data_IF_010441659661
#
_entry.id   IF_010441659661
#
_cell.length_a   1.000
_cell.length_b   1.000
_cell.length_c   1.000
_cell.angle_alpha   90.00
_cell.angle_beta   90.00
_cell.angle_gamma   90.00
#
_symmetry.space_group_name_H-M   'P 1'
#
loop_
_entity.id
_entity.type
_entity.pdbx_description
1 polymer ?
#
# COMPACT_ATOMS: atom_id res chain seq x y z
N UNK A 1 -18.09 -15.76 -56.64
CA UNK A 1 -18.60 -16.46 -55.76
C UNK A 1 -17.41 -16.96 -54.74
N UNK A 2 -16.61 -17.09 -54.88
CA UNK A 2 -15.22 -18.12 -54.33
C UNK A 2 -14.71 -16.46 -53.32
N UNK A 3 -14.36 -15.23 -53.70
CA UNK A 3 -13.65 -14.21 -52.78
C UNK A 3 -14.54 -13.84 -52.00
N UNK A 4 -15.77 -13.82 -52.06
CA UNK A 4 -16.86 -13.53 -50.82
C UNK A 4 -16.96 -15.03 -49.40
N UNK A 5 -16.71 -15.89 -50.00
CA UNK A 5 -16.50 -17.19 -49.64
C UNK A 5 -15.40 -17.59 -48.43
N UNK A 6 -14.21 -16.61 -49.52
CA UNK A 6 -12.48 -16.89 -48.58
C UNK A 6 -13.16 -15.84 -47.06
N UNK A 7 -13.45 -15.17 -47.16
CA UNK A 7 -13.47 -13.88 -46.13
C UNK A 7 -14.59 -14.31 -45.42
N UNK A 8 -15.60 -14.92 -45.49
CA UNK A 8 -16.72 -15.30 -44.85
C UNK A 8 -15.50 -16.83 -43.69
N UNK A 9 -15.33 -17.59 -44.20
CA UNK A 9 -14.23 -18.55 -43.55
C UNK A 9 -13.25 -18.07 -43.17
N UNK A 10 -12.67 -16.73 -43.22
CA UNK A 10 -11.42 -15.92 -42.61
C UNK A 10 -11.94 -15.51 -41.44
N UNK A 11 -13.35 -15.19 -41.59
CA UNK A 11 -14.04 -14.21 -40.05
C UNK A 11 -14.29 -15.65 -39.16
N UNK A 12 -14.40 -16.35 -39.85
CA UNK A 12 -14.86 -17.10 -38.45
C UNK A 12 -13.97 -18.30 -38.04
N UNK A 13 -12.74 -18.63 -38.55
CA UNK A 13 -12.22 -18.69 -37.71
C UNK A 13 -11.19 -17.19 -37.37
N UNK A 14 -11.04 -15.99 -37.28
CA UNK A 14 -10.88 -15.16 -36.51
C UNK A 14 -11.77 -15.03 -35.16
N UNK A 15 -12.81 -15.19 -35.18
CA UNK A 15 -13.85 -15.57 -34.11
C UNK A 15 -13.49 -16.56 -33.21
N UNK A 16 -13.13 -18.11 -33.75
CA UNK A 16 -12.61 -19.03 -33.31
C UNK A 16 -10.98 -18.44 -32.16
N UNK A 17 -9.92 -18.24 -32.86
CA UNK A 17 -9.05 -17.78 -31.90
C UNK A 17 -9.44 -16.72 -31.18
N UNK A 18 -10.14 -15.68 -31.33
CA UNK A 18 -10.59 -14.69 -30.39
C UNK A 18 -10.94 -15.31 -29.41
N UNK A 19 -12.30 -16.61 -29.18
CA UNK A 19 -12.82 -16.77 -28.12
C UNK A 19 -11.76 -17.98 -27.47
N UNK A 20 -10.51 -18.52 -28.32
CA UNK A 20 -9.76 -19.08 -27.67
C UNK A 20 -8.82 -18.36 -26.62
N UNK A 21 -8.54 -17.01 -27.05
CA UNK A 21 -7.59 -16.03 -26.27
C UNK A 21 -8.27 -15.56 -25.36
N UNK A 22 -9.51 -15.48 -25.03
CA UNK A 22 -11.02 -14.97 -23.94
C UNK A 22 -10.49 -16.33 -23.16
N UNK A 23 -10.89 -17.11 -23.49
CA UNK A 23 -10.78 -18.21 -22.46
C UNK A 23 -9.17 -18.53 -22.04
N UNK A 24 -8.32 -18.35 -22.46
CA UNK A 24 -6.73 -18.45 -22.23
C UNK A 24 -6.56 -17.01 -21.07
N UNK A 25 -6.88 -16.17 -21.23
CA UNK A 25 -7.32 -14.81 -20.16
C UNK A 25 -7.60 -15.51 -19.39
N UNK A 26 -8.89 -15.63 -19.15
CA UNK A 26 -9.66 -15.93 -17.87
C UNK A 26 -9.13 -17.10 -17.23
N UNK A 27 -8.46 -18.04 -17.92
CA UNK A 27 -7.95 -19.01 -16.94
C UNK A 27 -6.47 -18.72 -16.24
N UNK A 28 -5.71 -17.38 -17.07
CA UNK A 28 -4.72 -16.58 -16.58
C UNK A 28 -4.68 -15.53 -15.31
N UNK A 29 -6.12 -15.05 -15.61
CA UNK A 29 -6.36 -13.80 -14.44
C UNK A 29 -6.98 -14.96 -13.04
N UNK A 30 -7.51 -16.02 -13.25
CA UNK A 30 -7.63 -17.20 -11.86
C UNK A 30 -6.35 -17.42 -11.59
N UNK A 31 -5.24 -17.77 -12.09
CA UNK A 31 -3.90 -18.67 -12.14
C UNK A 31 -3.57 -17.29 -11.38
N UNK A 32 -3.64 -16.28 -11.29
CA UNK A 32 -2.82 -14.98 -10.99
C UNK A 32 -3.59 -14.47 -9.56
N UNK A 33 -4.91 -14.87 -9.25
CA UNK A 33 -5.29 -14.56 -8.39
C UNK A 33 -5.12 -15.49 -7.36
N UNK A 34 -4.82 -16.94 -7.55
CA UNK A 34 -4.21 -17.87 -6.74
C UNK A 34 -2.93 -17.87 -6.62
N UNK A 35 -2.10 -17.34 -7.05
CA UNK A 35 -0.80 -17.00 -6.57
C UNK A 35 -0.90 -15.83 -6.00
N UNK A 36 -1.46 -14.58 -6.02
CA UNK A 36 -1.66 -13.35 -5.11
C UNK A 36 -2.59 -13.90 -3.84
N UNK A 37 -3.44 -15.27 -3.30
CA UNK A 37 -3.78 -15.80 -2.53
C UNK A 37 -2.29 -16.42 -1.29
N UNK A 38 -1.79 -17.20 -1.91
CA UNK A 38 -0.36 -17.87 -1.94
C UNK A 38 0.63 -17.00 -1.65
N UNK A 39 0.97 -16.15 -2.02
CA UNK A 39 2.15 -15.14 -1.63
C UNK A 39 1.38 -14.58 -0.10
N UNK A 40 0.24 -14.09 0.08
CA UNK A 40 -0.63 -13.69 1.08
C UNK A 40 -0.70 -14.64 1.76
N UNK A 41 -0.90 -16.02 1.89
CA UNK A 41 -0.99 -16.96 2.84
C UNK A 41 0.55 -16.80 3.34
N UNK A 42 2.29 -17.45 2.37
CA UNK A 42 3.23 -17.27 2.47
C UNK A 42 3.98 -16.14 3.18
N UNK A 43 3.57 -15.03 3.19
CA UNK A 43 4.06 -13.73 4.00
C UNK A 43 3.50 -13.48 5.27
N UNK A 44 1.79 -14.51 5.62
CA UNK A 44 1.51 -14.26 6.90
C UNK A 44 2.40 -15.20 7.52
N UNK A 45 2.60 -16.38 6.88
CA UNK A 45 3.39 -17.51 7.51
C UNK A 45 4.90 -17.20 8.18
N UNK A 46 5.62 -15.98 7.06
CA UNK A 46 6.88 -15.76 7.56
C UNK A 46 6.65 -14.76 8.54
N UNK A 47 5.75 -13.50 8.48
CA UNK A 47 5.29 -12.51 9.69
C UNK A 47 5.35 -13.33 10.67
N UNK A 48 4.25 -14.56 10.83
CA UNK A 48 4.19 -15.03 12.13
C UNK A 48 4.86 -16.05 12.76
N UNK A 49 6.28 -16.57 12.08
CA UNK A 49 7.71 -17.23 12.31
C UNK A 49 8.40 -16.30 12.67
N UNK A 50 8.45 -14.81 12.27
CA UNK A 50 9.23 -14.05 12.21
C UNK A 50 9.09 -13.24 14.20
N UNK A 51 7.40 -13.35 14.49
CA UNK A 51 7.00 -13.00 15.86
C UNK A 51 6.77 -13.82 16.56
N UNK A 52 6.88 -15.43 16.41
CA UNK A 52 7.05 -16.32 17.35
C UNK A 52 8.50 -17.42 18.01
N UNK A 53 9.56 -16.69 16.84
CA UNK A 53 10.89 -16.84 17.20
C UNK A 53 11.37 -15.63 18.19
N UNK A 54 10.68 -14.74 18.86
CA UNK A 54 11.32 -13.51 19.54
C UNK A 54 10.06 -14.06 21.18
N UNK A 55 10.59 -15.50 21.31
CA UNK A 55 10.63 -15.30 22.94
C UNK A 55 12.19 -15.22 23.05
N UNK A 56 12.36 -14.57 24.94
CA UNK A 56 14.04 -14.26 24.61
C UNK A 56 14.37 -15.17 25.09
N UNK A 57 15.59 -15.50 24.59
CA UNK A 57 17.11 -16.22 25.18
C UNK A 57 17.70 -14.77 25.33
N UNK A 58 18.46 -15.10 26.99
CA UNK A 58 18.54 -14.27 27.68
C UNK A 58 20.37 -13.27 27.15
N UNK A 59 20.51 -13.78 26.44
CA UNK A 59 21.34 -13.43 25.31
C UNK A 59 22.10 -12.82 24.02
N UNK A 60 21.01 -12.38 23.67
CA UNK A 60 21.33 -11.45 21.73
C UNK A 60 20.33 -10.18 22.00
N UNK A 61 20.49 -9.39 20.96
CA UNK A 61 20.52 -8.05 21.07
C UNK A 61 19.25 -7.42 21.32
N UNK A 62 19.54 -6.38 22.20
CA UNK A 62 18.21 -5.48 22.33
C UNK A 62 17.07 -5.09 21.16
N UNK A 63 16.09 -5.85 20.92
CA UNK A 63 15.51 -5.91 19.58
C UNK A 63 14.87 -4.04 20.17
N UNK A 64 15.12 -3.64 19.25
CA UNK A 64 14.75 -1.68 18.89
C UNK A 64 13.93 -1.18 18.62
N UNK A 65 13.02 -1.66 20.06
CA UNK A 65 11.93 -1.08 20.44
C UNK A 65 11.49 0.31 20.28
N UNK A 66 10.58 0.52 19.19
CA UNK A 66 10.38 2.25 19.51
C UNK A 66 9.27 2.68 20.59
N UNK A 67 9.62 3.28 21.33
CA UNK A 67 8.42 3.55 21.81
C UNK A 67 8.26 4.41 22.15
N UNK A 68 7.76 4.89 20.90
CA UNK A 68 6.50 5.59 20.58
C UNK A 68 6.76 6.72 21.02
N UNK A 69 7.89 7.62 21.62
CA UNK A 69 7.99 8.55 22.71
C UNK A 69 8.13 10.21 21.92
N UNK A 70 7.12 10.98 22.34
CA UNK A 70 7.82 12.67 21.74
C UNK A 70 8.35 13.16 22.93
N UNK A 71 9.02 14.29 22.22
CA UNK A 71 9.81 15.45 23.51
C UNK A 71 8.69 16.66 23.09
N UNK A 72 8.11 17.23 24.22
CA UNK A 72 7.86 18.45 24.31
C UNK A 72 8.84 19.84 24.49
N UNK A 73 9.36 20.45 23.88
CA UNK A 73 10.18 21.46 24.99
C UNK A 73 9.55 22.96 24.82
N UNK A 74 9.97 23.77 25.44
CA UNK A 74 9.69 25.17 25.33
C UNK A 74 8.70 25.57 26.82
N UNK A 75 8.73 24.85 27.32
CA UNK A 75 7.79 25.36 28.31
C UNK A 75 8.28 26.09 29.54
N UNK A 76 7.53 26.81 30.06
CA UNK A 76 7.61 27.59 31.54
C UNK A 76 7.47 26.55 32.55
N UNK A 77 8.87 27.06 33.15
CA UNK A 77 9.20 26.06 34.68
C UNK A 77 8.14 26.97 35.34
N UNK A 78 7.20 27.64 35.41
CA UNK A 78 6.22 28.37 36.45
C UNK A 78 4.88 28.08 35.68
N UNK A 79 4.72 27.01 34.64
CA UNK A 79 3.38 26.76 34.45
C UNK A 79 2.91 25.82 35.20
N UNK A 80 1.64 26.50 36.15
CA UNK A 80 0.90 25.62 37.58
C UNK A 80 -0.04 24.29 36.43
N UNK A 81 -0.09 24.34 35.08
CA UNK A 81 -0.81 23.73 34.37
C UNK A 81 -0.14 21.93 34.68
N UNK A 82 -1.14 20.63 34.68
CA UNK A 82 -0.67 19.72 34.44
C UNK A 82 -0.21 19.58 32.95
N UNK A 83 0.58 18.16 33.36
CA UNK A 83 1.01 17.40 31.69
C UNK A 83 -0.15 17.37 30.48
N UNK A 84 -1.10 16.98 31.34
CA UNK A 84 -2.26 16.78 30.66
C UNK A 84 -2.88 18.17 30.13
N UNK A 85 -3.03 19.07 30.95
CA UNK A 85 -3.57 20.39 30.00
C UNK A 85 -2.64 20.41 29.79
N UNK A 86 -1.12 20.71 29.47
CA UNK A 86 -0.29 20.97 28.66
C UNK A 86 -0.64 20.25 27.10
N UNK A 87 -0.49 19.31 27.43
CA UNK A 87 -0.59 18.68 26.05
C UNK A 87 -1.94 18.44 25.14
N UNK A 88 -3.40 18.86 26.31
CA UNK A 88 -4.76 19.43 25.26
C UNK A 88 -4.18 20.29 24.26
N UNK A 89 -3.76 21.25 25.26
CA UNK A 89 -3.80 23.20 24.91
C UNK A 89 -2.65 22.47 23.48
N UNK A 90 -1.77 21.95 23.51
CA UNK A 90 -0.57 21.99 22.23
C UNK A 90 -1.07 21.56 21.21
N UNK A 91 -2.08 20.26 21.58
CA UNK A 91 -2.69 19.46 20.31
C UNK A 91 -3.70 20.06 19.90
N UNK A 92 -4.40 20.82 20.78
CA UNK A 92 -5.69 21.56 19.91
C UNK A 92 -5.18 22.45 19.21
N UNK A 93 -4.26 23.81 19.44
CA UNK A 93 -3.24 24.29 18.80
C UNK A 93 -2.61 24.01 17.35
N UNK A 94 -1.73 22.80 17.13
CA UNK A 94 -1.29 22.18 16.19
C UNK A 94 -2.90 21.83 14.99
N UNK A 95 -4.31 21.65 15.59
CA UNK A 95 -4.98 21.22 14.92
C UNK A 95 -5.85 19.37 15.32
N UNK A 96 -5.43 19.19 16.16
CA UNK A 96 -5.23 17.62 16.99
C UNK A 96 -6.38 17.43 17.93
N UNK A 97 -7.09 18.13 18.62
CA UNK A 97 -7.52 18.69 20.07
C UNK A 97 -8.40 17.25 20.90
N UNK A 98 -8.22 15.98 20.34
CA UNK A 98 -8.82 14.73 20.55
C UNK A 98 -7.47 13.77 20.33
N UNK A 99 -6.53 14.20 20.23
CA UNK A 99 -5.45 13.39 19.77
C UNK A 99 -4.35 12.98 21.23
N UNK A 100 -4.97 13.73 22.63
CA UNK A 100 -4.17 13.42 23.74
C UNK A 100 -5.02 11.89 24.86
N UNK A 101 -5.97 11.53 23.46
CA UNK A 101 -6.59 10.29 24.79
C UNK A 101 -5.73 9.03 23.52
N UNK A 102 -4.76 9.52 23.06
CA UNK A 102 -3.99 8.49 22.32
C UNK A 102 -2.58 8.70 22.59
N UNK A 103 -2.44 9.06 24.19
CA UNK A 103 -1.08 9.45 24.87
C UNK A 103 -1.35 8.32 25.71
N UNK A 104 -0.31 7.15 25.95
CA UNK A 104 -0.32 6.19 27.38
C UNK A 104 0.25 6.69 28.12
N UNK A 105 1.21 7.57 27.92
CA UNK A 105 2.06 8.06 29.12
C UNK A 105 2.73 9.39 29.34
N UNK A 106 2.95 10.42 30.55
CA UNK A 106 4.05 11.13 30.37
C UNK A 106 4.68 11.15 31.03
N UNK A 107 6.18 11.43 31.15
CA UNK A 107 7.21 11.93 32.21
C UNK A 107 8.03 13.35 31.93
N UNK A 108 8.37 13.78 32.94
CA UNK A 108 9.16 15.09 33.03
C UNK A 108 10.65 14.68 32.01
N UNK A 109 10.74 15.35 31.09
CA UNK A 109 12.08 15.17 30.73
C UNK A 109 13.50 16.01 31.73
N UNK A 110 14.42 15.47 32.48
CA UNK A 110 15.32 15.75 33.22
C UNK A 110 16.71 15.84 31.94
N UNK A 111 17.12 16.95 31.79
CA UNK A 111 18.60 17.01 30.62
C UNK A 111 19.58 16.92 31.86
N UNK A 112 19.99 15.78 32.18
CA UNK A 112 20.96 15.51 33.04
C UNK A 112 22.78 15.60 32.40
N UNK A 113 22.25 15.91 31.08
CA UNK A 113 23.72 16.20 30.71
C UNK A 113 23.92 17.16 29.50
N UNK A 114 22.42 18.04 29.47
CA UNK A 114 22.98 19.01 28.21
C UNK A 114 23.95 20.13 28.59
N UNK A 115 25.18 20.78 28.41
CA UNK A 115 25.83 21.80 28.40
C UNK A 115 24.93 23.44 28.63
N UNK A 116 25.10 23.18 30.09
CA UNK A 116 23.66 24.58 30.31
C UNK A 116 24.36 25.73 29.68
N UNK A 117 23.45 26.29 28.51
CA UNK A 117 23.69 27.49 27.70
C UNK A 117 23.09 28.47 28.77
N UNK A 118 24.14 29.37 29.97
CA UNK A 118 23.71 30.14 31.09
C UNK A 118 22.30 31.46 30.32
N UNK A 119 22.55 31.40 28.38
CA UNK A 119 21.46 32.29 28.55
C UNK A 119 20.10 31.94 27.86
N UNK A 120 19.83 30.53 28.10
CA UNK A 120 18.69 29.93 28.00
C UNK A 120 18.13 30.19 28.77
N UNK A 121 16.38 30.93 28.94
CA UNK A 121 15.63 31.06 30.06
C UNK A 121 15.54 29.19 30.57
N UNK A 122 15.42 29.12 31.85
CA UNK A 122 15.16 28.15 32.29
C UNK A 122 13.45 27.72 31.75
N UNK A 123 13.80 26.36 30.67
CA UNK A 123 12.45 26.53 30.49
C UNK A 123 12.64 24.72 30.51
N UNK A 124 11.47 24.02 31.18
CA UNK A 124 11.03 22.45 31.28
C UNK A 124 11.01 21.44 29.59
N UNK A 125 10.82 20.15 29.60
CA UNK A 125 10.86 19.76 28.63
C UNK A 125 9.97 18.35 29.42
N UNK A 126 8.88 18.07 28.50
CA UNK A 126 8.06 17.18 29.15
C UNK A 126 7.89 16.11 27.36
N UNK A 127 7.71 15.13 27.84
CA UNK A 127 8.00 13.47 27.22
C UNK A 127 6.65 12.69 27.59
N UNK A 128 6.42 12.38 26.21
CA UNK A 128 4.74 11.52 26.52
C UNK A 128 4.78 10.42 24.94
N UNK A 129 4.45 9.57 25.29
CA UNK A 129 4.19 8.45 25.14
C UNK A 129 2.89 8.21 24.45
N UNK A 130 2.80 7.88 22.50
CA UNK A 130 1.73 7.68 21.85
C UNK A 130 1.80 6.37 21.80
N UNK A 131 0.05 5.64 21.63
CA UNK A 131 -0.15 4.37 21.53
C UNK A 131 0.13 3.77 20.37
N UNK A 132 1.08 4.14 19.40
CA UNK A 132 1.51 4.11 17.96
C UNK A 132 2.33 5.04 17.06
N UNK A 133 2.92 4.23 16.40
CA UNK A 133 3.74 5.36 15.60
C UNK A 133 3.13 5.85 14.88
N UNK A 134 1.86 5.55 14.44
CA UNK A 134 1.28 6.47 13.28
C UNK A 134 0.78 7.90 13.89
N UNK A 135 0.23 7.49 15.19
CA UNK A 135 -0.11 8.41 16.30
C UNK A 135 1.05 9.68 16.66
N UNK A 136 1.98 8.96 16.80
CA UNK A 136 3.28 10.16 17.14
C UNK A 136 3.75 10.93 15.54
N UNK A 137 3.56 9.83 14.39
CA UNK A 137 4.03 10.40 13.04
C UNK A 137 2.76 11.88 12.50
N UNK A 138 2.06 11.51 13.10
CA UNK A 138 0.47 12.55 13.14
C UNK A 138 0.64 13.76 13.87
N UNK A 139 1.49 13.42 14.64
CA UNK A 139 1.62 14.81 15.96
C UNK A 139 2.81 15.43 14.99
N UNK A 140 3.83 14.53 14.67
CA UNK A 140 5.04 15.48 14.04
C UNK A 140 5.03 16.23 12.76
N UNK A 141 4.24 15.25 12.23
CA UNK A 141 3.62 16.35 10.42
C UNK A 141 2.71 17.33 11.06
N UNK A 142 2.22 17.53 11.88
CA UNK A 142 1.87 18.86 12.53
C UNK A 142 2.38 19.66 13.07
N UNK A 143 3.71 19.37 13.99
CA UNK A 143 4.61 20.08 14.61
C UNK A 143 4.60 21.41 14.16
N UNK A 144 4.92 22.06 12.87
CA UNK A 144 5.51 22.94 12.33
C UNK A 144 4.50 24.68 12.91
N UNK A 145 3.41 24.12 13.05
CA UNK A 145 2.30 24.94 13.48
C UNK A 145 3.00 25.82 14.81
N UNK A 146 3.75 25.20 15.56
CA UNK A 146 3.66 25.58 16.60
C UNK A 146 5.37 26.79 16.91
N UNK A 147 5.95 26.75 15.24
CA UNK A 147 6.72 27.59 15.38
C UNK A 147 6.45 29.21 14.85
N UNK A 148 5.19 29.58 15.27
CA UNK A 148 3.91 30.46 15.10
C UNK A 148 3.29 30.84 16.23
N UNK A 149 3.59 30.10 17.45
CA UNK A 149 2.94 30.30 18.75
C UNK A 149 3.64 30.59 19.88
N UNK A 150 3.62 31.58 20.53
CA UNK A 150 4.78 31.82 21.97
C UNK A 150 4.11 31.00 22.82
N UNK A 151 4.60 30.44 23.71
CA UNK A 151 4.18 29.82 24.80
C UNK A 151 3.72 31.09 25.86
N UNK A 152 4.02 32.14 25.87
CA UNK A 152 2.59 32.54 26.61
C UNK A 152 1.43 33.10 26.60
N UNK A 153 1.26 32.94 25.00
CA UNK A 153 -0.39 32.76 24.62
C UNK A 153 -1.46 31.57 24.55
N UNK A 154 -0.77 30.58 24.85
CA UNK A 154 -1.11 28.86 24.88
C UNK A 154 -1.38 28.77 26.57
N UNK A 155 -0.62 28.86 27.09
CA UNK A 155 -0.26 29.29 28.61
C UNK A 155 -0.27 30.05 29.48
N UNK A 156 -0.53 31.03 29.25
CA UNK A 156 -0.85 32.44 29.80
C UNK A 156 0.51 32.52 31.06
N UNK A 157 1.85 32.32 30.62
CA UNK A 157 2.90 32.43 31.41
C UNK A 157 3.55 33.22 30.82
N UNK A 158 5.09 34.24 31.39
CA UNK A 158 5.67 35.29 31.34
C UNK A 158 7.18 34.48 30.53
N UNK A 159 6.67 33.84 29.76
CA UNK A 159 8.16 33.01 29.10
C UNK A 159 7.89 33.17 27.38
N UNK A 160 9.03 34.17 26.73
CA UNK A 160 9.04 34.27 25.53
C UNK A 160 9.68 33.31 24.48
N UNK A 161 9.43 31.95 25.16
CA UNK A 161 9.77 30.97 24.61
C UNK A 161 9.04 29.90 23.31
N UNK A 162 9.49 29.43 23.00
CA UNK A 162 9.09 29.31 21.18
C UNK A 162 8.79 27.44 21.82
N UNK A 163 7.39 26.78 21.71
CA UNK A 163 7.40 25.02 21.48
C UNK A 163 8.34 24.98 20.46
N UNK A 164 8.73 23.24 21.15
CA UNK A 164 8.78 22.54 19.65
C UNK A 164 8.37 21.10 20.01
N UNK A 165 8.18 20.17 19.51
CA UNK A 165 7.94 18.50 19.02
C UNK A 165 8.97 18.22 18.43
N UNK A 166 9.55 17.14 19.05
CA UNK A 166 10.61 15.84 18.45
C UNK A 166 10.56 15.13 18.55
N UNK A 167 10.43 13.72 17.83
CA UNK A 167 10.23 12.08 18.27
C UNK A 167 11.43 11.73 18.72
N UNK A 168 11.33 10.99 19.85
CA UNK A 168 12.47 10.41 20.57
C UNK A 168 12.44 9.22 20.12
N UNK A 169 13.64 9.09 19.28
CA UNK A 169 13.88 7.24 19.19
C UNK A 169 14.85 7.12 20.23
N UNK A 170 15.29 5.97 20.30
CA UNK A 170 15.83 4.85 21.28
C UNK A 170 17.24 5.80 20.31
N UNK A 171 18.45 6.28 21.08
CA UNK A 171 19.66 6.15 20.35
C UNK A 171 19.93 5.42 19.60
N UNK A 172 19.81 4.25 18.88
CA UNK A 172 20.60 3.22 18.56
C UNK A 172 19.32 2.98 17.06
N UNK A 173 18.43 3.89 17.17
CA UNK A 173 17.17 3.43 15.94
C UNK A 173 17.91 4.17 15.14
N UNK A 174 18.10 5.66 15.13
CA UNK A 174 18.79 6.63 13.95
C UNK A 174 20.13 5.95 13.61
N UNK A 175 19.53 5.16 12.10
CA UNK A 175 21.07 4.54 11.84
C UNK A 175 21.99 5.40 11.14
N UNK A 176 22.78 5.33 11.27
CA UNK A 176 24.19 6.79 11.16
C UNK A 176 24.60 6.51 9.47
N UNK A 177 24.68 7.40 9.01
CA UNK A 177 24.98 7.15 7.60
C UNK A 177 26.75 6.64 7.01
N UNK A 178 26.09 5.94 6.49
CA UNK A 178 27.61 5.50 6.70
C UNK A 178 28.91 6.42 6.14
N UNK A 179 28.66 7.29 5.62
CA UNK A 179 29.53 8.16 4.40
C UNK A 179 29.94 9.22 5.72
N UNK A 180 28.64 10.10 6.05
CA UNK A 180 28.88 11.41 7.06
C UNK A 180 29.26 10.93 8.44
N UNK A 181 29.29 10.22 9.03
CA UNK A 181 28.26 9.09 10.13
C UNK A 181 27.54 10.32 11.13
N UNK A 182 26.87 10.96 10.20
CA UNK A 182 25.51 11.66 11.04
C UNK A 182 24.79 11.03 11.49
N UNK A 183 23.57 10.90 12.03
CA UNK A 183 22.81 9.94 12.02
C UNK A 183 21.31 10.79 10.83
N UNK A 184 20.62 9.69 10.32
CA UNK A 184 19.51 9.99 9.54
C UNK A 184 18.25 9.87 10.56
N UNK A 185 17.52 10.85 10.04
CA UNK A 185 16.22 11.41 10.89
C UNK A 185 15.20 11.61 9.72
N UNK A 186 14.79 10.81 8.59
CA UNK A 186 13.65 10.87 8.05
C UNK A 186 14.15 10.03 6.65
N UNK A 187 14.76 10.62 5.59
CA UNK A 187 14.93 9.61 4.35
C UNK A 187 16.21 8.42 4.23
N UNK A 188 16.58 7.63 4.17
CA UNK A 188 17.74 6.93 4.18
C UNK A 188 17.56 5.80 2.87
N UNK A 189 18.58 6.00 2.51
CA UNK A 189 18.70 4.50 1.67
C UNK A 189 19.17 3.74 1.80
N UNK A 190 19.31 2.14 2.23
CA UNK A 190 19.31 0.89 2.33
C UNK A 190 20.16 0.27 1.54
N UNK A 191 21.50 -0.48 1.45
CA UNK A 191 21.78 -1.08 0.89
C UNK A 191 21.24 -2.61 1.12
N UNK A 192 20.54 -3.64 0.07
CA UNK A 192 20.29 -4.90 0.21
C UNK A 192 21.11 -6.09 0.28
N UNK A 193 22.40 -5.70 0.31
CA UNK A 193 23.42 -6.75 0.27
C UNK A 193 24.42 -6.38 1.70
N UNK A 194 24.79 -4.61 2.00
CA UNK A 194 25.34 -4.79 3.20
C UNK A 194 24.63 -4.43 4.37
N UNK A 195 23.10 -3.86 4.35
CA UNK A 195 22.52 -3.00 5.04
C UNK A 195 22.81 -2.09 5.59
N UNK A 196 24.03 -1.20 4.90
CA UNK A 196 24.44 0.30 4.89
C UNK A 196 23.36 1.05 4.68
N UNK A 197 22.88 2.12 5.67
CA UNK A 197 22.26 3.28 5.39
C UNK A 197 23.20 4.77 4.93
N UNK A 198 22.50 5.38 4.18
CA UNK A 198 23.14 6.71 3.53
C UNK A 198 21.99 7.85 3.76
N UNK A 199 22.43 9.15 3.59
CA UNK A 199 21.29 10.09 3.67
C UNK A 199 21.50 9.83 1.96
N UNK A 200 20.12 10.41 1.28
CA UNK A 200 20.10 10.53 -0.35
C UNK A 200 21.69 10.90 -0.81
N UNK A 201 21.43 12.37 -0.19
CA UNK A 201 22.91 13.39 -0.76
C UNK A 201 24.41 12.58 -0.79
N UNK A 202 24.35 11.57 0.16
CA UNK A 202 25.55 11.06 0.84
C UNK A 202 25.98 10.03 -0.60
N UNK A 203 24.97 9.20 -0.99
CA UNK A 203 24.86 7.87 -1.99
C UNK A 203 25.92 7.94 -3.81
N UNK A 204 25.76 9.39 -3.64
CA UNK A 204 26.81 9.46 -4.94
C UNK A 204 28.10 9.80 -4.52
N UNK A 205 28.92 10.09 -4.19
CA UNK A 205 29.99 10.09 -3.30
C UNK A 205 30.42 9.17 -2.71
N UNK A 206 29.48 8.49 -2.09
CA UNK A 206 29.91 7.32 -1.67
C UNK A 206 29.91 6.27 -2.07
N UNK A 207 29.41 5.71 -3.31
CA UNK A 207 29.51 4.86 -4.13
C UNK A 207 30.53 5.36 -5.04
N UNK A 208 31.37 6.73 -5.01
CA UNK A 208 32.34 6.98 -5.90
C UNK A 208 33.83 6.51 -5.18
N UNK A 209 33.22 6.42 -3.47
CA UNK A 209 34.72 5.67 -2.88
C UNK A 209 34.95 4.43 -3.37
N UNK A 210 36.18 4.55 -3.62
CA UNK A 210 37.04 2.96 -3.92
C UNK A 210 37.14 2.36 -2.82
N UNK A 211 36.92 2.45 -1.46
CA UNK A 211 36.53 1.75 -0.41
C UNK A 211 35.00 0.79 0.18
N UNK A 212 34.45 1.35 -0.79
CA UNK A 212 32.85 1.40 -0.96
C UNK A 212 32.76 -0.18 -1.53
N UNK A 213 32.31 -1.53 -0.94
CA UNK A 213 31.83 -2.18 -1.22
C UNK A 213 30.71 -2.63 -2.36
N UNK A 214 31.89 -3.95 -3.36
CA UNK A 214 31.11 -4.01 -4.69
C UNK A 214 29.31 -4.15 -4.45
N UNK A 215 28.69 -4.77 -3.27
CA UNK A 215 27.06 -4.67 -3.02
C UNK A 215 26.68 -3.45 -3.19
N UNK A 216 27.02 -2.46 -2.66
CA UNK A 216 26.81 -1.32 -2.26
C UNK A 216 27.17 -0.22 -3.38
N UNK A 217 28.31 -0.69 -4.51
CA UNK A 217 28.46 -0.20 -5.72
C UNK A 217 26.84 -0.40 -6.52
N UNK A 218 26.99 -1.83 -6.67
CA UNK A 218 25.80 -2.12 -7.71
C UNK A 218 24.44 -2.02 -7.34
N UNK A 219 24.18 -1.57 -5.99
CA UNK A 219 22.48 -1.76 -5.54
C UNK A 219 22.37 -0.36 -5.61
N UNK A 220 23.03 0.38 -5.42
CA UNK A 220 23.07 2.00 -5.06
C UNK A 220 23.42 3.09 -6.32
N UNK A 221 23.93 2.57 -7.64
CA UNK A 221 24.46 3.39 -8.85
C UNK A 221 22.84 3.29 -9.57
N UNK A 222 22.17 2.69 -9.55
CA UNK A 222 20.92 2.46 -10.17
C UNK A 222 19.83 3.59 -9.85
N UNK A 223 20.23 3.81 -8.39
CA UNK A 223 19.04 4.78 -8.18
C UNK A 223 19.76 6.06 -8.79
N UNK A 224 18.51 6.45 -9.44
CA UNK A 224 18.55 8.15 -10.09
C UNK A 224 18.28 9.27 -9.09
N UNK A 225 19.01 8.85 -8.07
CA UNK A 225 18.49 10.11 -7.04
C UNK A 225 19.09 11.73 -7.59
N UNK A 226 18.09 12.48 -8.14
CA UNK A 226 18.12 13.72 -8.22
C UNK A 226 17.99 14.41 -7.51
N UNK A 227 18.24 15.22 -6.53
CA UNK A 227 17.91 16.24 -5.69
C UNK A 227 16.64 17.08 -6.39
N UNK A 228 15.10 16.66 -6.30
CA UNK A 228 14.28 16.49 -6.45
C UNK A 228 14.05 18.30 -6.00
N UNK A 229 14.41 19.28 -6.79
CA UNK A 229 13.88 20.69 -7.05
C UNK A 229 12.04 20.80 -6.84
N UNK A 230 11.92 20.75 -5.29
CA UNK A 230 10.27 20.97 -5.17
C UNK A 230 10.29 22.21 -5.94
N UNK A 231 9.50 22.45 -6.61
CA UNK A 231 8.81 23.40 -7.69
C UNK A 231 8.08 24.80 -6.06
N UNK A 232 8.04 24.96 -5.43
CA UNK A 232 7.58 25.70 -4.22
C UNK A 232 8.89 26.32 -3.44
N UNK A 233 9.40 27.24 -3.36
CA UNK A 233 10.42 28.67 -3.35
C UNK A 233 10.98 28.52 -1.50
N UNK A 234 10.87 27.61 -1.07
CA UNK A 234 10.89 27.66 0.59
C UNK A 234 12.44 26.95 0.23
N UNK A 235 13.63 28.17 0.42
CA UNK A 235 14.85 28.16 1.31
C UNK A 235 15.17 26.83 2.40
N UNK A 236 15.63 25.63 1.73
CA UNK A 236 16.20 24.71 3.26
C UNK A 236 17.58 25.51 3.34
N UNK A 237 17.64 26.23 4.43
CA UNK A 237 18.69 27.22 4.99
C UNK A 237 19.54 25.39 5.68
N UNK A 238 20.24 24.40 5.20
CA UNK A 238 21.31 23.85 5.47
C UNK A 238 22.07 24.78 6.49
N UNK A 239 22.85 25.12 7.15
CA UNK A 239 23.72 25.75 8.04
C UNK A 239 24.89 25.79 7.10
N UNK A 240 25.84 26.42 6.77
CA UNK A 240 27.21 26.95 6.44
C UNK A 240 28.18 25.88 6.29
N UNK A 241 27.81 26.13 4.68
CA UNK A 241 29.44 25.18 3.80
C UNK A 241 30.02 26.15 3.02
N UNK A 242 31.45 26.09 4.06
CA UNK A 242 32.52 27.49 3.73
C UNK A 242 32.75 27.13 2.32
N UNK A 243 32.82 28.57 1.67
CA UNK A 243 32.66 28.81 0.29
C UNK A 243 34.32 28.60 -0.09
N UNK A 244 34.39 27.72 -1.23
CA UNK A 244 35.58 28.43 -2.32
C UNK A 244 34.72 28.11 -3.76
N UNK A 245 34.98 29.31 -4.49
CA UNK A 245 34.67 29.32 -6.53
C UNK A 245 35.77 28.31 -7.25
N UNK A 246 35.18 27.95 -7.93
CA UNK A 246 34.95 28.63 -9.39
C UNK A 246 34.35 27.62 -10.49
N UNK A 247 33.17 27.88 -11.27
CA UNK A 247 33.24 27.81 -12.91
C UNK A 247 33.32 26.68 -13.38
N UNK A 248 32.23 26.60 -14.54
CA UNK A 248 31.72 27.55 -15.91
C UNK A 248 30.80 27.04 -16.23
N UNK A 249 29.53 27.71 -16.89
CA UNK A 249 28.39 27.18 -17.19
C UNK A 249 28.47 26.96 -18.92
N UNK A 250 27.59 25.79 -19.18
CA UNK A 250 26.75 26.46 -20.72
C UNK A 250 25.51 25.58 -21.00
N UNK A 251 24.28 26.56 -21.27
CA UNK A 251 23.43 25.79 -21.71
C UNK A 251 23.41 25.37 -22.88
N UNK A 252 21.98 24.34 -22.81
CA UNK A 252 21.05 24.60 -23.89
C UNK A 252 19.52 23.67 -23.95
N UNK A 253 18.70 24.49 -23.66
CA UNK A 253 17.15 23.91 -23.46
C UNK A 253 16.60 23.24 -25.07
N UNK A 254 15.87 22.52 -24.69
CA UNK A 254 15.18 21.93 -26.08
C UNK A 254 13.91 21.46 -25.09
N UNK A 255 12.45 21.81 -25.58
CA UNK A 255 11.42 21.47 -25.31
C UNK A 255 10.61 20.73 -26.46
N UNK A 256 9.81 19.51 -25.76
CA UNK A 256 8.68 18.94 -26.57
C UNK A 256 8.11 17.58 -25.60
N UNK A 257 6.79 18.50 -25.41
CA UNK A 257 5.49 17.62 -25.08
C UNK A 257 4.63 17.24 -26.42
N UNK A 258 3.91 16.22 -25.48
CA UNK A 258 3.16 15.08 -27.16
C UNK A 258 2.40 13.97 -26.07
N UNK A 259 1.36 14.65 -25.70
CA UNK A 259 0.25 13.62 -25.27
C UNK A 259 -0.82 13.31 -26.43
N UNK A 260 -1.02 11.84 -26.46
CA UNK A 260 -2.05 11.76 -27.46
C UNK A 260 -3.32 11.14 -26.79
N UNK A 261 -4.93 11.73 -27.25
CA UNK A 261 -6.44 11.80 -26.61
C UNK A 261 -6.88 11.02 -27.48
N UNK A 262 -7.81 10.18 -27.33
CA UNK A 262 -8.86 10.14 -27.60
C UNK A 262 -8.91 9.22 -29.50
N UNK A 263 -9.97 8.52 -29.14
CA UNK A 263 -11.15 7.75 -30.17
C UNK A 263 -11.30 7.69 -31.82
N UNK A 264 -11.50 6.16 -32.17
CA UNK A 264 -12.62 6.20 -33.10
C UNK A 264 -13.21 4.87 -32.94
N UNK A 265 -14.56 5.26 -32.98
CA UNK A 265 -15.78 4.18 -32.82
C UNK A 265 -16.07 4.01 -34.87
N UNK A 266 -15.71 3.05 -35.54
CA UNK A 266 -16.49 3.23 -37.05
C UNK A 266 -17.15 2.13 -37.03
N UNK A 267 -18.73 2.93 -36.86
CA UNK A 267 -19.40 1.40 -37.15
C UNK A 267 -20.44 2.60 -38.14
N UNK A 268 -20.59 1.65 -39.37
CA UNK A 268 -21.16 2.49 -40.55
C UNK A 268 -22.69 2.00 -40.15
N UNK A 269 -23.13 3.28 -39.77
CA UNK A 269 -25.19 2.88 -39.61
C UNK A 269 -25.52 3.16 -41.10
N UNK A 270 -26.22 2.42 -42.08
CA UNK A 270 -26.84 2.89 -43.17
C UNK A 270 -26.87 1.52 -43.86
N UNK A 271 -28.04 0.96 -44.06
CA UNK A 271 -28.49 0.40 -45.45
C UNK A 271 -30.15 0.02 -44.88
N UNK A 272 -31.27 0.81 -44.73
CA UNK A 272 -32.48 0.32 -44.96
C UNK A 272 -33.13 0.50 -45.80
N UNK A 273 -33.16 1.25 -47.49
CA UNK A 273 -33.06 1.58 -48.91
C UNK A 273 -32.71 1.14 -49.86
N UNK A 274 -32.88 -0.64 -49.79
CA UNK A 274 -32.62 -1.57 -50.98
C UNK A 274 -33.66 -2.09 -51.67
N UNK A 275 -34.70 -2.19 -50.98
CA UNK A 275 -35.55 -3.30 -50.81
C UNK A 275 -36.84 -2.98 -51.62
N UNK A 276 -37.06 -1.45 -52.19
CA UNK A 276 -38.47 -0.83 -53.28
C UNK A 276 -38.34 -0.93 -55.00
N UNK A 277 -37.02 -1.61 -55.45
CA UNK A 277 -36.97 -1.55 -56.71
C UNK A 277 -36.85 -2.67 -57.80
N UNK A 278 -37.60 -4.01 -56.93
CA UNK A 278 -37.23 -5.21 -57.70
C UNK A 278 -39.06 -5.68 -57.69
N UNK A 279 -39.97 -5.47 -57.35
CA UNK A 279 -41.72 -6.10 -57.30
C UNK A 279 -42.35 -4.98 -58.42
N UNK A 280 -42.07 -5.61 -59.70
CA UNK A 280 -42.97 -4.98 -60.67
C UNK A 280 -42.72 -5.79 -62.25
N UNK A 281 -43.34 -7.27 -61.81
CA UNK A 281 -43.59 -8.24 -62.96
C UNK A 281 -44.63 -7.40 -64.19
N UNK A 282 -44.07 -6.93 -65.19
CA UNK A 282 -44.43 -6.37 -66.08
C UNK A 282 -44.03 -7.21 -67.52
N UNK A 283 -44.60 -8.15 -67.82
CA UNK A 283 -44.43 -8.80 -69.39
C UNK A 283 -43.22 -8.32 -70.09
N UNK A 284 -42.12 -8.70 -70.18
CA UNK A 284 -41.24 -8.06 -71.40
C UNK A 284 -41.96 -9.02 -72.49
N UNK A 285 -41.66 -7.67 -74.18
CA UNK A 285 -42.11 -8.25 -74.96
C UNK A 285 -40.76 -8.52 -75.75
N UNK A 286 -40.40 -9.35 -76.13
CA UNK A 286 -39.08 -10.45 -76.47
C UNK A 286 -38.29 -9.25 -78.08
N UNK A 287 -38.36 -8.00 -77.36
CA UNK A 287 -37.18 -7.30 -78.06
C UNK A 287 -36.18 -7.69 -77.66
N UNK A 288 -35.02 -8.11 -77.96
CA UNK A 288 -33.81 -8.17 -78.10
C UNK A 288 -33.15 -6.90 -78.06
N UNK A 289 -32.19 -6.58 -76.41
CA UNK A 289 -31.87 -5.06 -76.12
C UNK A 289 -30.92 -4.68 -77.21
N UNK A 290 -31.00 -3.72 -78.03
CA UNK A 290 -30.08 -2.88 -78.70
C UNK A 290 -29.32 -2.99 -78.17
N UNK A 291 -27.61 -2.63 -79.15
CA UNK A 291 -26.56 -2.92 -78.11
C UNK A 291 -26.26 -1.27 -77.14
N UNK A 292 -26.99 -0.77 -77.68
CA UNK A 292 -27.27 1.01 -76.91
C UNK A 292 -27.18 1.05 -75.56
N UNK A 293 -28.62 -0.22 -75.19
CA UNK A 293 -29.37 -0.26 -73.71
C UNK A 293 -28.25 -1.41 -73.01
N UNK A 294 -27.75 -2.28 -73.24
CA UNK A 294 -26.51 -2.75 -72.86
C UNK A 294 -25.78 -2.34 -72.61
N UNK A 295 -24.82 -1.06 -73.77
CA UNK A 295 -23.89 -0.24 -73.18
C UNK A 295 -24.34 0.62 -71.98
N UNK A 296 -25.30 1.15 -71.57
CA UNK A 296 -25.95 1.99 -70.69
C UNK A 296 -26.22 1.45 -69.34
N UNK A 297 -26.40 -0.19 -69.75
CA UNK A 297 -26.59 -0.54 -68.34
C UNK A 297 -25.43 -0.91 -67.71
N UNK A 298 -24.25 -1.44 -68.56
CA UNK A 298 -22.80 -1.45 -67.95
C UNK A 298 -21.93 -0.55 -67.64
N UNK A 299 -22.60 0.88 -68.52
CA UNK A 299 -21.78 1.77 -67.52
C UNK A 299 -22.29 2.30 -66.14
N UNK A 300 -23.81 1.90 -65.76
CA UNK A 300 -24.29 1.93 -64.17
C UNK A 300 -23.77 0.77 -63.42
N UNK A 301 -23.24 -0.38 -63.91
CA UNK A 301 -23.01 -1.19 -63.17
C UNK A 301 -21.37 -1.20 -62.78
N UNK A 302 -20.93 -0.73 -63.76
CA UNK A 302 -18.56 -0.40 -63.79
C UNK A 302 -19.11 0.48 -62.29
N UNK A 303 -19.55 1.72 -61.88
CA UNK A 303 -18.91 2.32 -60.47
C UNK A 303 -19.77 1.55 -59.73
N UNK A 304 -20.70 0.75 -59.45
CA UNK A 304 -21.22 -0.25 -58.33
C UNK A 304 -20.11 -1.56 -58.26
N UNK A 305 -19.21 -1.71 -59.22
CA UNK A 305 -18.57 -3.03 -59.07
C UNK A 305 -17.49 -2.77 -58.65
N UNK A 306 -16.70 -1.42 -59.30
CA UNK A 306 -15.59 -0.68 -58.48
C UNK A 306 -15.55 -0.24 -56.89
N UNK A 307 -16.70 0.40 -56.55
CA UNK A 307 -17.21 0.54 -55.32
C UNK A 307 -17.25 -0.92 -54.07
N UNK A 308 -17.89 -1.83 -54.97
CA UNK A 308 -17.66 -3.04 -54.30
C UNK A 308 -16.20 -3.76 -53.75
N UNK A 309 -15.75 -3.53 -54.93
CA UNK A 309 -14.11 -3.72 -55.25
C UNK A 309 -13.16 -3.24 -53.90
N UNK A 310 -13.50 -1.88 -53.75
CA UNK A 310 -13.19 -0.81 -53.00
C UNK A 310 -13.33 -1.58 -51.71
N UNK A 311 -14.64 -1.68 -51.45
CA UNK A 311 -14.97 -2.36 -49.98
C UNK A 311 -14.28 -2.88 -49.23
N UNK A 312 -14.02 -4.47 -50.60
CA UNK A 312 -13.71 -5.60 -50.58
C UNK A 312 -12.27 -5.13 -49.99
N UNK A 313 -11.58 -4.02 -50.68
CA UNK A 313 -9.62 -4.65 -50.52
C UNK A 313 -9.66 -3.82 -49.08
N UNK A 314 -10.80 -2.72 -48.67
CA UNK A 314 -10.65 -2.51 -47.51
C UNK A 314 -10.87 -3.13 -45.95
N UNK A 315 -11.50 -4.25 -46.22
CA UNK A 315 -12.20 -5.28 -45.67
C UNK A 315 -10.69 -6.36 -45.53
N UNK A 316 -10.35 -6.51 -46.34
CA UNK A 316 -9.16 -6.96 -46.85
C UNK A 316 -8.09 -6.78 -45.99
N UNK A 317 -7.75 -5.18 -46.00
CA UNK A 317 -6.73 -4.58 -45.20
C UNK A 317 -6.88 -4.64 -43.60
N UNK A 318 -8.31 -4.41 -43.27
CA UNK A 318 -9.23 -5.05 -42.01
C UNK A 318 -8.24 -5.93 -41.39
N UNK A 319 -8.58 -7.02 -42.05
CA UNK A 319 -8.31 -8.76 -41.92
C UNK A 319 -6.97 -8.43 -41.51
N UNK A 320 -5.88 -8.35 -42.47
CA UNK A 320 -4.53 -8.50 -42.28
C UNK A 320 -4.23 -7.48 -40.34
N UNK A 321 -4.85 -6.53 -40.57
CA UNK A 321 -4.20 -5.61 -39.61
C UNK A 321 -4.81 -6.59 -38.13
N UNK A 322 -5.69 -6.81 -38.06
CA UNK A 322 -6.43 -7.88 -37.49
C UNK A 322 -5.61 -9.13 -36.60
N UNK A 323 -5.61 -9.89 -37.46
CA UNK A 323 -4.25 -10.75 -38.19
C UNK A 323 -3.03 -10.64 -37.05
N UNK A 324 -2.15 -9.25 -37.39
CA UNK A 324 -0.98 -8.78 -37.01
C UNK A 324 -1.08 -8.27 -35.05
N UNK A 325 -2.12 -8.17 -35.16
CA UNK A 325 -2.68 -8.21 -33.95
C UNK A 325 -2.84 -8.97 -32.73
N UNK A 326 -4.00 -10.18 -33.20
CA UNK A 326 -3.94 -11.53 -32.87
C UNK A 326 -2.51 -11.79 -32.45
N UNK A 327 -1.62 -11.96 -33.45
CA UNK A 327 -0.20 -12.10 -33.36
C UNK A 327 0.81 -12.07 -32.54
N UNK A 328 0.58 -10.67 -31.95
CA UNK A 328 1.24 -9.59 -31.64
C UNK A 328 0.44 -10.23 -29.79
N UNK A 329 -0.69 -10.62 -29.30
CA UNK A 329 -1.28 -10.96 -28.71
C UNK A 329 -1.10 -12.39 -28.16
N UNK A 330 -0.99 -13.47 -29.13
CA UNK A 330 -0.13 -15.07 -28.81
C UNK A 330 0.71 -14.48 -28.28
N UNK A 331 1.88 -14.21 -29.06
CA UNK A 331 3.04 -13.96 -28.15
C UNK A 331 3.49 -13.14 -27.06
N UNK A 332 2.09 -12.14 -26.49
CA UNK A 332 2.99 -11.83 -25.11
C UNK A 332 1.90 -12.55 -24.69
N UNK A 333 0.68 -13.76 -24.42
CA UNK A 333 0.69 -14.34 -23.70
C UNK A 333 1.28 -15.40 -23.54
N UNK A 334 2.20 -16.11 -24.92
CA UNK A 334 3.19 -16.82 -24.20
C UNK A 334 4.35 -16.58 -23.66
N UNK A 335 4.98 -15.19 -23.59
CA UNK A 335 5.72 -14.54 -22.70
C UNK A 335 5.33 -14.84 -21.28
N UNK A 336 4.17 -14.15 -21.01
CA UNK A 336 3.17 -14.30 -19.86
C UNK A 336 3.44 -15.54 -19.51
N UNK A 337 3.03 -16.62 -19.86
CA UNK A 337 2.92 -18.22 -19.35
C UNK A 337 4.15 -18.45 -18.94
N UNK A 338 5.78 -18.09 -19.61
CA UNK A 338 6.67 -18.36 -19.08
C UNK A 338 7.22 -17.63 -17.80
N UNK A 339 7.10 -16.29 -17.91
CA UNK A 339 6.64 -15.83 -16.35
C UNK A 339 6.25 -16.06 -15.59
N UNK A 340 4.92 -16.45 -15.68
CA UNK A 340 4.71 -17.25 -14.67
C UNK A 340 5.06 -18.62 -14.18
N UNK A 341 5.85 -19.31 -15.11
CA UNK A 341 5.88 -20.76 -14.93
C UNK A 341 7.27 -20.58 -14.16
N UNK A 342 8.22 -19.51 -14.20
CA UNK A 342 9.51 -18.88 -13.72
C UNK A 342 9.21 -18.23 -12.22
N UNK A 343 7.76 -17.50 -12.36
CA UNK A 343 7.66 -17.48 -10.47
C UNK A 343 7.07 -18.39 -10.10
N UNK A 344 6.63 -19.75 -10.30
CA UNK A 344 6.09 -21.01 -9.72
C UNK A 344 7.08 -21.86 -9.13
N UNK A 345 8.60 -21.98 -10.06
CA UNK A 345 9.83 -22.19 -9.78
C UNK A 345 10.77 -21.75 -8.86
N UNK A 346 10.89 -20.98 -8.45
CA UNK A 346 10.91 -19.68 -7.48
C UNK A 346 10.00 -20.20 -5.81
N UNK A 347 9.10 -19.97 -6.40
CA UNK A 347 7.79 -20.85 -4.93
C UNK A 347 8.08 -21.52 -4.52
N UNK A 348 8.24 -22.71 -4.96
CA UNK A 348 9.10 -23.66 -4.79
C UNK A 348 10.44 -24.15 -4.21
N UNK A 349 11.21 -23.35 -4.96
CA UNK A 349 12.70 -22.98 -4.39
C UNK A 349 12.16 -22.51 -2.51
N UNK A 350 11.86 -21.27 -2.56
CA UNK A 350 11.16 -21.09 -1.54
C UNK A 350 10.90 -21.73 -0.14
N UNK A 351 9.26 -22.73 -0.88
CA UNK A 351 9.31 -23.77 0.28
C UNK A 351 10.19 -24.64 -0.01
N UNK A 352 10.65 -25.41 -0.81
CA UNK A 352 11.47 -26.42 -0.06
C UNK A 352 12.44 -25.70 1.00
N UNK A 353 13.12 -24.66 0.64
CA UNK A 353 13.87 -23.91 1.91
C UNK A 353 13.43 -23.67 2.92
N UNK A 354 12.75 -23.18 2.86
CA UNK A 354 11.66 -22.86 4.00
C UNK A 354 11.39 -24.55 5.35
N UNK A 355 10.94 -25.39 4.74
CA UNK A 355 11.03 -26.84 5.28
C UNK A 355 11.98 -27.23 5.46
N UNK A 356 13.06 -26.91 4.69
CA UNK A 356 14.41 -27.41 5.46
C UNK A 356 15.12 -26.83 6.38
N UNK A 357 14.77 -25.46 6.71
CA UNK A 357 14.83 -24.47 7.84
C UNK A 357 14.23 -25.36 8.86
N UNK A 358 13.65 -25.63 9.19
CA UNK A 358 12.09 -25.54 9.96
C UNK A 358 12.89 -27.35 10.28
N UNK A 359 13.27 -28.09 9.65
CA UNK A 359 13.61 -29.71 9.70
C UNK A 359 14.76 -29.19 10.26
N UNK A 360 15.46 -28.51 10.03
CA UNK A 360 16.79 -28.73 10.81
C UNK A 360 17.42 -27.84 12.22
N UNK A 361 16.49 -27.81 12.43
CA UNK A 361 16.12 -26.89 14.11
C UNK A 361 16.13 -28.48 15.29
N UNK A 362 17.32 -27.83 16.05
CA UNK A 362 17.67 -28.93 17.36
C UNK A 362 16.71 -29.46 17.89
N UNK A 363 16.30 -30.85 17.31
CA UNK A 363 16.04 -31.89 18.32
C UNK A 363 16.57 -32.78 19.74
N UNK A 364 16.97 -31.27 20.42
CA UNK A 364 17.15 -31.72 21.96
C UNK A 364 17.22 -30.88 22.74
N UNK A 365 15.22 -31.16 23.26
CA UNK A 365 15.14 -30.79 24.62
C UNK A 365 13.85 -31.66 24.79
N UNK A 366 13.83 -32.51 25.42
CA UNK A 366 13.20 -33.58 26.30
C UNK A 366 12.31 -32.28 27.14
N UNK A 367 11.37 -31.53 26.97
CA UNK A 367 10.17 -30.74 27.77
C UNK A 367 9.07 -30.88 27.56
N UNK A 368 8.36 -31.69 28.74
CA UNK A 368 6.75 -32.38 28.75
C UNK A 368 5.83 -30.81 28.17
N UNK A 369 4.84 -30.88 27.25
CA UNK A 369 3.88 -29.94 26.73
C UNK A 369 3.06 -29.19 28.03
N UNK A 370 3.68 -27.92 28.01
CA UNK A 370 3.30 -27.71 29.97
C UNK A 370 2.37 -26.42 28.51
N UNK A 371 1.18 -26.64 28.28
CA UNK A 371 0.09 -25.70 27.76
C UNK A 371 0.62 -23.92 27.42
N UNK A 372 1.11 -23.84 26.40
CA UNK A 372 1.18 -22.84 26.00
C UNK A 372 0.25 -22.84 24.44
N UNK A 373 -1.07 -22.66 25.15
CA UNK A 373 -1.94 -22.46 23.91
C UNK A 373 -3.05 -21.12 24.38
N UNK A 374 -2.13 -20.27 23.80
CA UNK A 374 -3.06 -18.66 23.56
C UNK A 374 -1.89 -18.32 22.57
N UNK A 375 -1.28 -19.02 21.56
CA UNK A 375 -0.73 -18.25 20.09
C UNK A 375 -2.07 -18.14 19.03
N UNK A 376 -2.17 -16.74 18.83
CA UNK A 376 -3.04 -16.83 17.70
C UNK A 376 -4.90 -16.60 18.22
N UNK A 377 -4.96 -16.28 19.46
CA UNK A 377 -6.48 -16.33 19.79
C UNK A 377 -6.78 -15.03 19.40
N UNK A 378 -7.79 -15.16 18.17
CA UNK A 378 -9.00 -13.52 18.21
C UNK A 378 -10.26 -14.16 18.80
N UNK A 379 -9.69 -14.62 20.26
CA UNK A 379 -10.55 -14.42 21.18
C UNK A 379 -10.60 -13.23 22.26
N UNK A 380 -12.42 -12.51 22.18
CA UNK A 380 -12.56 -11.85 23.36
C UNK A 380 -13.30 -12.03 24.49
N UNK A 381 -12.46 -11.96 25.24
CA UNK A 381 -13.92 -12.43 26.69
C UNK A 381 -14.30 -11.67 27.30
N UNK A 382 -15.85 -12.05 27.41
CA UNK A 382 -16.59 -11.03 28.15
C UNK A 382 -17.11 -11.51 29.35
N UNK A 383 -16.87 -10.73 30.20
CA UNK A 383 -17.16 -10.97 32.00
C UNK A 383 -18.43 -9.99 32.47
N UNK A 384 -19.04 -10.49 33.53
CA UNK A 384 -19.71 -9.67 34.46
C UNK A 384 -21.25 -9.74 34.11
N UNK A 385 -21.81 -10.64 32.89
CA UNK A 385 -22.95 -10.81 32.61
C UNK A 385 -23.77 -11.29 33.68
N UNK A 386 -25.29 -10.68 34.16
CA UNK A 386 -26.17 -11.08 35.28
C UNK A 386 -26.46 -12.57 34.86
N UNK A 387 -26.09 -13.52 35.80
CA UNK A 387 -26.73 -14.88 35.57
C UNK A 387 -28.49 -14.91 34.95
N UNK A 388 -29.21 -14.03 35.66
CA UNK A 388 -30.80 -13.97 35.30
C UNK A 388 -30.69 -13.36 33.60
N UNK A 389 -29.80 -13.28 32.96
CA UNK A 389 -29.69 -12.57 31.34
C UNK A 389 -30.21 -13.48 30.69
N UNK A 390 -31.30 -13.96 30.39
CA UNK A 390 -31.83 -15.27 29.14
C UNK A 390 -32.11 -14.73 27.50
N UNK A 391 -30.75 -13.88 27.04
CA UNK A 391 -31.46 -13.52 25.86
C UNK A 391 -30.01 -14.72 25.33
N UNK A 392 -30.88 -14.85 23.78
CA UNK A 392 -29.95 -16.10 23.02
C UNK A 392 -28.44 -15.51 22.90
N UNK A 393 -27.36 -16.15 22.52
CA UNK A 393 -26.05 -15.23 22.81
C UNK A 393 -26.05 -14.69 21.40
N UNK A 394 -26.83 -14.60 20.48
CA UNK A 394 -26.73 -14.08 19.23
C UNK A 394 -26.88 -12.25 19.60
N UNK A 395 -28.02 -12.33 20.30
CA UNK A 395 -28.56 -11.05 20.90
C UNK A 395 -27.83 -10.12 21.92
N UNK A 396 -27.08 -11.21 23.18
CA UNK A 396 -26.39 -10.59 24.00
C UNK A 396 -24.91 -10.02 23.07
N UNK A 397 -24.73 -10.70 21.74
CA UNK A 397 -23.72 -10.10 21.23
C UNK A 397 -23.90 -8.80 20.84
N UNK A 398 -24.97 -8.73 20.31
CA UNK A 398 -25.49 -7.82 19.20
C UNK A 398 -25.68 -6.48 20.07
N UNK A 399 -26.18 -6.69 21.19
CA UNK A 399 -26.32 -5.27 22.49
C UNK A 399 -24.51 -4.76 22.92
N UNK A 400 -24.08 -6.14 22.99
CA UNK A 400 -22.73 -5.99 23.33
C UNK A 400 -21.78 -4.94 22.65
N UNK A 401 -21.86 -5.60 21.03
CA UNK A 401 -20.83 -4.78 19.82
C UNK A 401 -21.54 -3.19 20.08
N UNK A 402 -22.77 -3.37 19.76
CA UNK A 402 -23.65 -2.27 19.94
C UNK A 402 -23.80 -1.11 20.63
N UNK A 403 -23.45 -1.12 22.26
CA UNK A 403 -22.87 -0.90 23.68
C UNK A 403 -21.72 -0.05 23.07
N UNK A 404 -20.49 -1.08 22.57
CA UNK A 404 -18.99 -0.53 22.32
C UNK A 404 -19.22 0.36 21.10
N UNK A 405 -19.91 0.68 20.33
CA UNK A 405 -20.42 1.32 19.01
C UNK A 405 -20.06 0.94 17.65
N UNK A 406 -19.66 -0.46 18.00
CA UNK A 406 -19.41 -1.37 16.77
C UNK A 406 -20.75 -2.24 16.24
N UNK A 407 -21.64 -0.82 15.79
CA UNK A 407 -22.95 -1.79 14.96
C UNK A 407 -22.03 -2.82 13.94
N UNK A 408 -22.92 -3.96 14.02
CA UNK A 408 -22.67 -5.18 12.76
C UNK A 408 -21.65 -5.69 13.26
N UNK A 409 -20.61 -5.48 14.09
CA UNK A 409 -19.53 -6.56 14.44
C UNK A 409 -19.96 -8.06 14.72
N UNK A 410 -21.23 -7.99 15.42
CA UNK A 410 -21.43 -9.21 15.42
C UNK A 410 -21.71 -10.49 14.47
N UNK A 411 -21.76 -10.05 13.33
CA UNK A 411 -21.30 -10.86 11.80
C UNK A 411 -19.84 -11.40 11.66
N UNK A 412 -19.39 -11.14 12.11
CA UNK A 412 -18.00 -11.43 12.08
C UNK A 412 -17.19 -12.43 13.09
N UNK A 413 -18.36 -12.44 13.85
CA UNK A 413 -18.12 -13.97 15.49
C UNK A 413 -18.26 -14.84 14.22
N UNK A 414 -17.06 -15.66 14.64
CA UNK A 414 -16.59 -17.40 14.16
C UNK A 414 -17.49 -18.21 14.91
N UNK A 415 -17.32 -17.77 16.43
CA UNK A 415 -17.74 -19.26 17.41
C UNK A 415 -18.04 -18.03 18.82
N UNK A 416 -18.94 -18.31 19.57
CA UNK A 416 -19.23 -18.28 20.99
C UNK A 416 -19.31 -19.80 21.83
N UNK A 417 -18.56 -19.18 22.51
CA UNK A 417 -18.57 -20.33 23.94
C UNK A 417 -18.68 -19.90 25.03
N UNK A 418 -19.25 -20.56 26.34
CA UNK A 418 -19.42 -20.09 27.48
C UNK A 418 -17.92 -19.94 27.83
N UNK A 419 -17.44 -19.17 28.76
CA UNK A 419 -16.49 -19.79 29.68
C UNK A 419 -16.55 -19.67 30.67
N UNK A 420 -15.15 -21.57 30.92
CA UNK A 420 -15.40 -21.96 32.40
C UNK A 420 -14.54 -21.52 33.38
N UNK A 421 -13.93 -20.73 34.12
CA UNK A 421 -13.11 -20.79 34.95
C UNK A 421 -12.22 -21.92 35.13
N UNK A 422 -11.11 -22.19 34.96
CA UNK A 422 -10.67 -23.29 35.88
C UNK A 422 -10.21 -23.38 37.21
N UNK A 423 -11.00 -24.16 38.05
CA UNK A 423 -11.28 -24.69 38.95
C UNK A 423 -10.54 -23.91 40.31
N UNK A 424 -8.80 -23.38 39.99
CA UNK A 424 -8.27 -23.33 41.19
C UNK A 424 -8.12 -21.65 41.71
N UNK A 425 -8.21 -20.61 40.84
CA UNK A 425 -8.05 -19.31 41.29
C UNK A 425 -9.43 -18.65 41.55
N UNK A 426 -9.62 -17.93 43.03
CA UNK A 426 -10.62 -16.87 43.63
C UNK A 426 -11.71 -16.46 43.05
N UNK A 427 -12.68 -16.98 43.76
CA UNK A 427 -14.28 -16.36 43.62
C UNK A 427 -14.28 -15.51 42.95
N UNK A 428 -14.96 -15.97 41.48
CA UNK A 428 -15.93 -14.66 40.92
C UNK A 428 -17.09 -14.53 41.73
N UNK A 429 -17.33 -13.14 41.29
CA UNK A 429 -18.68 -12.76 42.27
C UNK A 429 -20.01 -13.58 41.85
N UNK A 430 -20.27 -14.41 42.70
CA UNK A 430 -21.47 -15.96 42.70
C UNK A 430 -22.44 -15.74 41.46
N UNK A 431 -22.87 -14.58 40.96
CA UNK A 431 -24.29 -14.45 39.85
C UNK A 431 -23.56 -13.29 38.70
N UNK A 432 -22.78 -13.77 37.96
CA UNK A 432 -21.90 -13.70 36.72
C UNK A 432 -21.66 -14.67 35.73
N UNK A 433 -22.04 -14.40 34.55
CA UNK A 433 -21.86 -15.96 33.56
C UNK A 433 -20.68 -14.99 32.67
N UNK A 434 -20.05 -15.94 31.69
CA UNK A 434 -18.79 -14.80 31.24
C UNK A 434 -18.62 -15.66 29.60
N UNK A 435 -18.79 -15.20 28.57
CA UNK A 435 -18.37 -15.91 27.29
C UNK A 435 -16.96 -14.81 26.73
N UNK A 436 -16.58 -16.61 25.51
CA UNK A 436 -15.49 -16.56 24.65
C UNK A 436 -16.10 -16.06 23.29
N UNK A 437 -16.04 -14.88 22.80
CA UNK A 437 -16.10 -14.50 21.44
C UNK A 437 -15.07 -14.61 20.58
N UNK A 438 -14.90 -15.80 19.84
CA UNK A 438 -13.68 -15.63 18.38
C UNK A 438 -14.20 -15.04 17.13
N UNK A 439 -13.57 -14.42 16.91
CA UNK A 439 -13.57 -13.29 15.38
C UNK A 439 -12.90 -14.18 14.03
N UNK A 440 -14.02 -14.10 13.24
CA UNK A 440 -13.31 -14.38 11.48
C UNK A 440 -12.46 -13.37 11.18
N UNK A 441 -10.92 -13.96 10.94
CA UNK A 441 -9.85 -13.08 10.89
C UNK A 441 -10.20 -11.99 9.75
N UNK A 442 -11.08 -11.68 8.72
CA UNK A 442 -10.60 -10.68 7.78
C UNK A 442 -10.41 -9.66 8.04
N UNK A 443 -11.07 -8.79 8.82
CA UNK A 443 -11.31 -7.54 9.44
C UNK A 443 -10.64 -6.95 11.16
N UNK A 444 -9.39 -7.56 11.31
CA UNK A 444 -8.68 -6.90 12.20
C UNK A 444 -7.61 -5.68 12.19
N UNK A 445 -8.00 -4.87 11.10
CA UNK A 445 -7.80 -3.68 10.71
C UNK A 445 -8.85 -2.46 11.59
N UNK A 446 -10.50 -3.50 11.73
CA UNK A 446 -10.95 -2.62 12.17
C UNK A 446 -10.91 -2.23 13.42
N UNK A 447 -10.37 -3.29 14.28
CA UNK A 447 -10.43 -3.12 15.87
C UNK A 447 -9.01 -2.70 16.16
N UNK A 448 -8.19 -2.34 15.86
CA UNK A 448 -6.99 -1.60 15.93
C UNK A 448 -7.30 -0.14 15.61
N UNK A 449 -8.63 0.53 15.81
CA UNK A 449 -9.37 1.84 15.48
C UNK A 449 -9.89 2.01 17.10
N UNK A 450 -10.39 1.23 17.90
CA UNK A 450 -10.93 1.06 18.69
C UNK A 450 -10.20 1.49 20.26
N UNK A 451 -10.94 2.39 20.69
CA UNK A 451 -10.25 2.96 21.86
C UNK A 451 -9.75 1.84 23.36
N UNK A 452 -8.51 2.00 23.74
CA UNK A 452 -8.68 1.14 24.80
C UNK A 452 -9.83 0.94 25.84
N UNK A 453 -10.54 0.44 26.05
CA UNK A 453 -11.81 0.26 27.52
C UNK A 453 -10.39 0.34 28.57
N UNK A 454 -10.76 1.26 29.54
CA UNK A 454 -10.10 0.68 31.22
C UNK A 454 -10.70 -0.32 31.66
N UNK A 455 -9.85 -1.52 31.93
CA UNK A 455 -9.45 -2.35 32.84
C UNK A 455 -10.25 -2.01 34.08
#
# INVERSE_FOLDING_TARGET
MTRMEGVARAMVQLDERLTKQENALKVNAESISAIKQELLHVTRTVQNTQTADCYPSPQHPQHLTDDCEVLLSGLSLESTLTDSAILDKTLSNIGLPQHTRFITRTRGWSQKNQRKNPNSGHTRSLVFQCSSPVVRDTIISHSHKLSNIRTQSLFNTDGEGSLSLRPLWPKKVMPECARCKHSIAYSYVRCNGCSKCLHPGCIKPYVACSATLLCCKHSLSALDISPGLDNDGSRFRSSEAVAFSRAKARNTAVDASRGLTETDSIVPAGNQKASQEMAGDKELPSNEPTPQQLMGFLQRIDPKINKLTGHVQCIESFITRLETRIEAQETRTEQHDAEITEIRAVMGEIQVSLRSALASGPLNSTTTPTNSRMTDSCEILLTGLPIGVNLPKEEVQAIVFTAMGLKHFHKFLAHTRPWEPKSNRRSEPANTKAFVFTLSSPNMHALKALPSCRR
#
